data_IF_295694543789
#
_entry.id   IF_295694543789
#
_cell.length_a   1.000
_cell.length_b   1.000
_cell.length_c   1.000
_cell.angle_alpha   90.00
_cell.angle_beta   90.00
_cell.angle_gamma   90.00
#
_symmetry.space_group_name_H-M   'P 1'
#
loop_
_entity.id
_entity.type
_entity.pdbx_description
1 polymer ?
#
# COMPACT_ATOMS: atom_id res chain seq x y z
N UNK A 1 42.46 4.34 -15.23
CA UNK A 1 41.36 5.30 -14.74
C UNK A 1 40.22 5.08 -13.90
N UNK A 2 40.43 5.46 -12.89
CA UNK A 2 40.14 4.91 -11.04
C UNK A 2 38.69 4.74 -11.28
N UNK A 3 37.58 4.93 -12.42
CA UNK A 3 36.21 4.81 -12.60
C UNK A 3 36.30 3.65 -13.00
N UNK A 4 36.90 2.98 -13.66
CA UNK A 4 37.02 1.54 -14.20
C UNK A 4 37.25 0.39 -13.44
N UNK A 5 38.49 1.19 -11.78
CA UNK A 5 38.55 -0.22 -11.33
C UNK A 5 37.73 -0.09 -9.76
N UNK A 6 36.97 0.46 -10.37
CA UNK A 6 35.61 0.80 -9.04
C UNK A 6 36.37 1.57 -7.54
N UNK A 7 35.54 1.80 -6.21
CA UNK A 7 35.91 2.59 -5.19
C UNK A 7 36.61 2.48 -4.12
N UNK A 8 36.96 1.12 -4.33
CA UNK A 8 38.20 0.77 -3.33
C UNK A 8 39.77 0.50 -4.18
N UNK A 9 39.47 0.79 -5.35
CA UNK A 9 40.83 1.30 -6.00
C UNK A 9 41.26 2.67 -5.46
N UNK A 10 40.08 3.58 -5.78
CA UNK A 10 39.89 5.36 -5.66
C UNK A 10 40.63 5.33 -4.01
N UNK A 11 40.01 4.16 -3.03
CA UNK A 11 40.03 4.95 -2.13
C UNK A 11 41.97 4.26 -1.46
N UNK A 12 42.31 3.14 -2.36
CA UNK A 12 43.89 2.57 -1.98
C UNK A 12 44.35 3.64 -2.06
N UNK A 13 44.37 4.44 -3.49
CA UNK A 13 45.27 5.49 -3.74
C UNK A 13 45.13 7.11 -3.31
N UNK A 14 44.29 7.03 -2.27
CA UNK A 14 44.05 8.20 -1.87
C UNK A 14 44.82 7.79 -0.30
N UNK A 15 44.76 7.01 0.37
CA UNK A 15 45.66 6.34 1.59
C UNK A 15 47.39 6.38 1.20
N UNK A 16 47.50 6.55 0.13
CA UNK A 16 49.08 6.39 0.04
C UNK A 16 49.32 7.82 -0.19
N UNK A 17 48.40 8.50 0.10
CA UNK A 17 48.91 10.05 -0.25
C UNK A 17 48.55 10.44 1.25
N UNK A 18 47.49 10.11 2.18
CA UNK A 18 47.02 11.09 2.87
C UNK A 18 46.14 9.93 4.13
N UNK A 19 46.45 10.71 4.70
CA UNK A 19 45.74 9.58 6.09
C UNK A 19 43.92 10.25 6.33
N UNK A 20 43.54 8.81 6.43
CA UNK A 20 42.20 9.35 6.47
C UNK A 20 41.57 8.53 7.84
N UNK A 21 40.76 9.56 8.23
CA UNK A 21 40.09 9.22 9.82
C UNK A 21 38.75 8.58 9.44
N UNK A 22 38.88 7.11 10.29
CA UNK A 22 37.74 6.85 9.99
C UNK A 22 36.57 6.75 10.93
N UNK A 23 35.46 6.67 10.62
CA UNK A 23 34.40 7.37 11.53
C UNK A 23 33.37 6.22 11.57
N UNK A 24 32.93 5.40 13.04
CA UNK A 24 31.70 3.97 12.93
C UNK A 24 30.80 5.20 12.95
N UNK A 25 29.53 4.72 12.15
CA UNK A 25 28.17 4.87 12.24
C UNK A 25 27.37 3.87 11.57
N UNK A 26 26.00 3.74 11.62
CA UNK A 26 25.26 2.75 11.53
C UNK A 26 24.92 3.16 10.02
N UNK A 27 25.08 2.19 9.32
CA UNK A 27 24.84 2.13 7.44
C UNK A 27 23.87 0.90 7.33
N UNK A 28 23.19 1.09 6.37
CA UNK A 28 21.90 0.33 5.78
C UNK A 28 22.15 0.17 4.33
N UNK A 29 22.51 -0.39 3.63
CA UNK A 29 22.25 -0.97 2.23
C UNK A 29 20.56 -0.83 1.73
N UNK A 30 19.49 0.14 1.39
CA UNK A 30 18.23 0.26 0.68
C UNK A 30 18.55 -0.63 -0.66
N UNK A 31 19.52 -1.03 -1.36
CA UNK A 31 19.25 -1.07 -2.68
C UNK A 31 18.76 -2.46 -3.37
N UNK A 32 18.81 -3.20 -2.50
CA UNK A 32 17.62 -4.03 -2.71
C UNK A 32 16.20 -4.57 -2.07
N UNK A 33 15.36 -4.88 -2.80
CA UNK A 33 13.73 -4.86 -1.79
C UNK A 33 13.89 -5.33 -0.72
N UNK A 34 14.88 -6.68 -0.67
CA UNK A 34 15.03 -7.65 0.76
C UNK A 34 15.74 -6.48 1.66
N UNK A 35 16.42 -6.03 1.11
CA UNK A 35 17.11 -4.97 2.27
C UNK A 35 16.70 -3.86 3.00
N UNK A 36 15.33 -3.31 1.89
CA UNK A 36 15.15 -2.58 2.46
C UNK A 36 13.46 -2.89 3.13
N UNK A 37 13.17 -4.01 3.07
CA UNK A 37 12.04 -4.55 3.91
C UNK A 37 12.62 -4.68 5.10
N UNK A 38 13.90 -5.24 5.34
CA UNK A 38 14.95 -5.31 6.76
C UNK A 38 15.00 -4.16 7.24
N UNK A 39 15.24 -3.26 6.48
CA UNK A 39 15.23 -1.92 7.43
C UNK A 39 14.38 -1.27 7.34
N UNK A 40 13.10 -1.43 6.87
CA UNK A 40 11.97 -1.29 7.30
C UNK A 40 11.54 -1.90 8.84
N UNK A 41 11.52 -3.38 8.81
CA UNK A 41 11.65 -3.95 10.28
C UNK A 41 12.31 -3.60 11.08
N UNK A 42 13.31 -3.05 11.06
CA UNK A 42 13.99 -2.29 12.10
C UNK A 42 13.31 -0.69 12.40
N UNK A 43 13.03 -0.04 11.74
CA UNK A 43 12.38 1.23 12.23
C UNK A 43 11.55 1.35 12.35
N UNK A 44 10.47 0.15 11.95
CA UNK A 44 9.01 0.37 12.03
C UNK A 44 8.91 0.24 13.55
N UNK A 45 8.00 1.63 13.69
CA UNK A 45 7.83 2.40 14.72
C UNK A 45 6.41 1.07 15.43
N UNK A 46 6.54 0.56 16.65
CA UNK A 46 5.76 -0.14 16.64
C UNK A 46 4.29 0.71 17.23
N UNK A 47 3.70 1.94 17.14
CA UNK A 47 3.07 2.13 16.94
C UNK A 47 2.65 2.29 15.74
N UNK A 48 2.93 2.48 14.62
CA UNK A 48 2.53 2.38 13.32
C UNK A 48 1.96 1.49 13.05
N UNK A 49 0.73 1.74 11.97
CA UNK A 49 -0.10 0.55 11.98
C UNK A 49 0.20 -0.08 10.67
N UNK A 50 0.82 -1.81 10.93
CA UNK A 50 1.35 -2.05 9.67
C UNK A 50 0.97 -2.47 8.56
N UNK A 51 1.29 -1.65 7.53
CA UNK A 51 0.60 -1.50 6.21
C UNK A 51 1.07 -2.56 5.45
N UNK A 52 0.19 -3.24 4.86
CA UNK A 52 0.66 -4.52 3.96
C UNK A 52 1.25 -4.03 2.52
N UNK A 53 2.52 -4.03 2.49
CA UNK A 53 3.64 -3.63 1.60
C UNK A 53 2.85 -4.48 -0.14
N UNK A 54 2.64 -3.70 -0.59
CA UNK A 54 2.68 -3.64 -2.28
C UNK A 54 3.47 -3.15 -3.51
N UNK A 55 4.07 -4.14 -3.89
CA UNK A 55 5.03 -3.66 -5.29
C UNK A 55 4.55 -2.25 -5.96
N UNK A 56 3.85 -1.37 -6.12
CA UNK A 56 3.26 -0.22 -6.99
C UNK A 56 2.72 0.91 -6.10
N UNK A 57 2.67 0.34 -4.91
CA UNK A 57 2.52 1.60 -3.41
C UNK A 57 3.27 1.80 -2.38
N UNK A 58 3.06 2.51 -1.91
CA UNK A 58 3.94 2.98 -0.56
C UNK A 58 2.89 4.08 0.44
N UNK A 59 3.32 4.02 1.56
CA UNK A 59 2.35 4.51 2.75
C UNK A 59 3.73 4.99 3.87
N UNK A 60 3.83 6.91 3.89
CA UNK A 60 4.83 7.22 4.73
C UNK A 60 4.27 8.04 6.15
N UNK A 61 4.27 7.61 7.22
CA UNK A 61 3.95 8.29 8.45
C UNK A 61 4.78 9.30 8.96
N UNK A 62 4.48 10.27 8.64
CA UNK A 62 6.04 11.54 9.11
C UNK A 62 4.80 12.48 10.43
N UNK A 63 5.22 12.61 11.82
CA UNK A 63 4.22 13.11 12.33
C UNK A 63 3.03 12.99 11.74
N UNK A 64 2.10 14.25 11.53
CA UNK A 64 1.00 14.33 12.25
C UNK A 64 0.43 14.06 10.45
N UNK A 65 1.02 13.57 9.66
CA UNK A 65 1.27 13.55 8.46
C UNK A 65 1.21 12.27 7.39
N UNK A 66 0.47 11.81 7.21
CA UNK A 66 0.67 10.45 5.86
C UNK A 66 0.78 10.49 4.88
N UNK A 67 1.62 10.15 4.06
CA UNK A 67 1.85 10.63 2.45
C UNK A 67 1.32 8.76 2.16
N UNK A 68 0.82 8.80 0.74
CA UNK A 68 0.41 8.03 0.35
C UNK A 68 1.21 8.12 -1.17
N UNK A 69 1.29 7.03 -1.80
CA UNK A 69 2.49 6.77 -3.23
C UNK A 69 1.70 5.78 -4.17
N UNK A 70 1.48 6.05 -5.61
CA UNK A 70 1.40 4.66 -6.28
C UNK A 70 2.35 5.51 -7.55
N UNK A 71 2.74 4.22 -8.24
CA UNK A 71 2.93 4.23 -9.72
C UNK A 71 1.90 4.74 -10.86
N UNK A 72 0.80 4.24 -10.30
CA UNK A 72 -0.20 4.80 -11.33
C UNK A 72 -1.09 6.53 -10.90
N UNK A 73 -0.61 7.09 -11.23
CA UNK A 73 -0.88 8.74 -11.11
C UNK A 73 -2.48 9.19 -11.14
N UNK A 74 -3.12 8.49 -12.18
CA UNK A 74 -4.52 8.67 -12.10
C UNK A 74 -5.31 7.92 -11.00
N UNK A 75 -4.55 6.50 -10.40
CA UNK A 75 -5.21 6.07 -8.78
C UNK A 75 -5.03 6.99 -8.11
N UNK A 76 -4.21 7.93 -8.37
CA UNK A 76 -3.32 9.43 -7.06
C UNK A 76 -4.91 10.06 -6.83
N UNK A 77 -4.95 10.27 -8.43
CA UNK A 77 -5.91 11.64 -8.36
C UNK A 77 -7.25 11.19 -7.48
N UNK A 78 -7.33 9.99 -8.26
CA UNK A 78 -8.59 9.49 -8.04
C UNK A 78 -9.28 9.42 -6.62
N UNK A 79 -8.40 8.43 -5.56
CA UNK A 79 -8.55 8.55 -4.41
C UNK A 79 -8.08 10.01 -3.92
N UNK A 80 -7.69 11.08 -3.92
CA UNK A 80 -7.85 12.38 -3.76
C UNK A 80 -9.16 12.99 -3.75
N UNK A 81 -9.40 12.76 -5.40
CA UNK A 81 -10.79 13.46 -5.54
C UNK A 81 -12.00 12.93 -4.64
N UNK A 82 -11.98 11.23 -4.29
CA UNK A 82 -12.61 10.86 -3.56
C UNK A 82 -12.83 11.52 -2.27
N UNK A 83 -11.36 11.58 -1.47
CA UNK A 83 -11.32 11.94 -0.31
C UNK A 83 -11.96 13.47 0.10
N UNK A 84 -11.72 14.43 -1.13
CA UNK A 84 -12.35 15.25 -0.64
C UNK A 84 -13.84 15.12 -1.13
N UNK A 85 -14.65 14.38 -1.77
CA UNK A 85 -16.49 14.62 -1.63
C UNK A 85 -16.54 13.89 -0.39
N UNK A 86 -15.68 13.22 0.11
CA UNK A 86 -16.36 12.06 1.62
C UNK A 86 -16.30 12.67 2.36
N UNK A 87 -15.10 13.89 2.36
CA UNK A 87 -15.33 14.98 3.66
C UNK A 87 -15.02 14.42 4.51
N UNK A 88 -16.18 14.79 5.83
CA UNK A 88 -16.10 14.20 7.40
C UNK A 88 -16.27 12.85 7.89
N UNK A 89 -16.10 11.75 6.41
CA UNK A 89 -15.91 10.49 6.58
C UNK A 89 -14.56 9.75 6.39
N UNK A 90 -13.36 10.60 6.07
CA UNK A 90 -12.01 10.62 5.72
C UNK A 90 -11.36 11.31 6.33
N UNK A 91 -10.07 11.36 6.81
CA UNK A 91 -9.00 12.23 7.15
C UNK A 91 -9.01 13.56 5.93
N UNK A 92 -8.57 14.98 6.56
CA UNK A 92 -8.19 15.44 5.73
C UNK A 92 -7.02 15.56 4.92
N UNK A 93 -7.54 15.66 3.06
CA UNK A 93 -6.49 15.69 2.57
C UNK A 93 -5.73 16.91 2.33
N UNK A 94 -4.64 16.99 2.40
CA UNK A 94 -3.50 18.21 2.38
C UNK A 94 -3.26 18.34 0.73
N UNK A 95 -2.49 17.82 0.13
CA UNK A 95 -1.48 17.79 -1.09
C UNK A 95 -1.40 16.85 -1.94
N UNK A 96 -1.60 17.01 -3.31
CA UNK A 96 -1.72 16.22 -4.31
C UNK A 96 -0.45 16.35 -5.26
N UNK A 97 0.42 15.81 -5.35
CA UNK A 97 1.47 15.62 -6.27
C UNK A 97 1.14 14.59 -7.52
N UNK A 98 2.05 14.40 -8.66
CA UNK A 98 2.15 13.63 -9.71
C UNK A 98 1.52 11.96 -9.11
N UNK A 99 2.29 11.72 -8.07
CA UNK A 99 1.98 10.01 -8.01
C UNK A 99 2.18 10.45 -6.47
N UNK A 100 1.78 11.31 -5.54
CA UNK A 100 1.59 11.16 -4.43
C UNK A 100 0.31 11.76 -3.75
N UNK A 101 -0.38 11.94 -2.82
CA UNK A 101 -0.89 12.68 -1.73
C UNK A 101 -0.89 12.41 -0.66
N UNK A 102 -0.82 13.38 0.74
CA UNK A 102 -0.76 13.55 2.10
C UNK A 102 -1.86 13.93 2.04
N UNK A 103 -2.61 13.46 3.82
CA UNK A 103 -3.51 13.86 4.91
C UNK A 103 -3.21 13.76 6.14
N UNK A 104 -4.16 14.01 7.08
CA UNK A 104 -3.93 14.38 8.38
C UNK A 104 -3.67 12.69 8.79
N UNK A 105 -2.62 12.61 9.73
CA UNK A 105 -3.02 11.45 10.62
C UNK A 105 -3.87 11.31 11.37
N UNK A 106 -4.41 9.80 11.62
CA UNK A 106 -5.73 10.21 12.85
C UNK A 106 -4.98 8.85 13.19
N UNK A 107 -4.95 9.52 15.09
CA UNK A 107 -5.13 8.76 15.97
C UNK A 107 -5.90 7.32 16.11
N UNK A 108 -5.74 6.17 16.61
CA UNK A 108 -6.37 5.16 17.07
C UNK A 108 -5.44 4.19 16.40
N UNK A 109 -6.26 2.72 17.00
CA UNK A 109 -6.17 1.54 16.24
C UNK A 109 -6.88 1.02 15.09
N UNK A 110 -6.02 0.22 14.21
CA UNK A 110 -6.57 -0.45 13.19
C UNK A 110 -7.83 -1.26 13.75
N UNK A 111 -9.07 -1.53 13.01
CA UNK A 111 -10.28 -1.84 13.31
C UNK A 111 -10.18 -3.47 13.33
N UNK A 112 -9.43 -4.25 12.49
CA UNK A 112 -9.60 -5.53 12.77
C UNK A 112 -8.50 -6.20 13.57
N UNK A 113 -7.57 -5.47 14.51
CA UNK A 113 -7.05 -5.13 15.57
C UNK A 113 -8.33 -5.30 16.88
N UNK A 114 -8.82 -4.54 17.21
CA UNK A 114 -9.79 -4.04 18.19
C UNK A 114 -10.95 -4.34 18.28
N UNK A 115 -11.60 -5.07 17.06
CA UNK A 115 -12.66 -5.37 16.35
C UNK A 115 -13.61 -5.83 18.01
N UNK A 116 -14.69 -5.50 18.40
CA UNK A 116 -15.78 -5.78 19.19
C UNK A 116 -17.49 -6.16 18.82
N UNK A 117 -18.24 -6.72 19.07
CA UNK A 117 -19.19 -6.50 19.02
C UNK A 117 -20.21 -5.11 19.08
N UNK A 118 -19.95 -4.37 20.36
CA UNK A 118 -20.22 -3.06 20.60
C UNK A 118 -19.86 -2.21 19.44
N UNK A 119 -18.49 -2.86 19.14
CA UNK A 119 -17.48 -1.10 17.79
C UNK A 119 -17.59 -1.34 16.23
N UNK A 120 -18.26 -3.03 16.12
CA UNK A 120 -18.79 -3.31 15.10
C UNK A 120 -20.34 -2.85 14.80
N UNK A 121 -21.39 -2.63 15.73
CA UNK A 121 -22.70 -1.83 15.82
C UNK A 121 -22.17 -1.13 15.40
N UNK A 122 -21.42 0.07 15.68
CA UNK A 122 -21.36 1.91 15.88
C UNK A 122 -20.73 2.02 14.63
N UNK A 123 -20.02 0.57 13.88
CA UNK A 123 -19.33 0.70 12.46
C UNK A 123 -20.60 1.19 11.75
N UNK A 124 -21.34 -0.09 12.21
CA UNK A 124 -22.69 0.00 11.00
C UNK A 124 -23.37 0.81 11.24
N UNK A 125 -23.64 1.30 12.36
CA UNK A 125 -24.51 2.50 12.40
C UNK A 125 -23.90 3.99 11.33
N UNK A 126 -23.18 4.50 11.87
CA UNK A 126 -21.77 5.13 10.93
C UNK A 126 -22.03 4.74 9.57
N UNK A 127 -21.86 3.90 9.17
CA UNK A 127 -22.12 3.39 7.68
C UNK A 127 -23.86 3.57 7.24
N UNK A 128 -24.75 3.64 8.12
CA UNK A 128 -26.07 4.08 7.73
C UNK A 128 -26.30 5.49 7.38
N UNK A 129 -25.64 6.31 8.54
CA UNK A 129 -25.34 7.59 7.57
C UNK A 129 -24.50 8.29 6.14
N UNK A 130 -23.51 7.40 6.58
CA UNK A 130 -22.76 7.54 4.75
C UNK A 130 -23.29 6.44 3.47
N UNK A 131 -23.85 5.81 3.79
CA UNK A 131 -24.42 4.50 2.58
C UNK A 131 -26.33 5.11 2.70
N UNK A 132 -26.79 6.07 1.93
CA UNK A 132 -28.04 6.22 1.05
C UNK A 132 -28.50 5.88 0.56
N UNK A 133 -29.64 4.98 0.55
CA UNK A 133 -30.69 4.11 -0.02
C UNK A 133 -30.55 5.70 -1.40
N UNK A 134 -30.68 5.12 -2.62
CA UNK A 134 -31.27 5.20 -3.98
C UNK A 134 -32.17 4.86 -4.63
N UNK A 135 -33.52 5.63 -4.98
CA UNK A 135 -33.73 4.89 -6.09
C UNK A 135 -33.14 5.14 -7.58
N UNK A 136 -33.05 3.86 -7.96
CA UNK A 136 -31.83 4.54 -9.67
C UNK A 136 -32.81 3.87 -10.81
N UNK A 137 -32.90 4.66 -11.55
CA UNK A 137 -33.74 4.43 -12.93
C UNK A 137 -33.20 3.43 -13.70
N UNK A 138 -33.32 2.99 -14.80
CA UNK A 138 -33.18 1.89 -15.86
C UNK A 138 -31.83 1.78 -16.41
N UNK A 139 -31.60 3.08 -16.78
CA UNK A 139 -30.13 3.31 -17.10
C UNK A 139 -29.40 3.24 -16.22
N UNK A 140 -29.05 3.70 -15.16
CA UNK A 140 -28.34 3.70 -13.74
C UNK A 140 -28.83 1.98 -12.92
N UNK A 141 -29.58 1.45 -13.25
CA UNK A 141 -29.80 0.09 -12.48
C UNK A 141 -28.47 -0.89 -13.50
N UNK A 142 -28.79 -0.67 -14.72
CA UNK A 142 -27.99 -1.02 -16.29
C UNK A 142 -26.39 -1.08 -16.01
N UNK A 143 -26.37 0.32 -15.47
CA UNK A 143 -24.32 1.17 -15.53
C UNK A 143 -24.22 0.73 -14.45
N UNK A 144 -25.11 -0.10 -12.70
CA UNK A 144 -24.59 -0.51 -11.49
C UNK A 144 -24.30 -2.23 -11.53
N UNK A 145 -25.29 -2.40 -12.27
CA UNK A 145 -25.20 -3.93 -12.57
C UNK A 145 -23.73 -4.32 -13.28
N UNK A 146 -23.55 -3.39 -14.19
CA UNK A 146 -22.15 -3.63 -15.06
C UNK A 146 -20.92 -3.49 -14.71
N UNK A 147 -20.87 -3.04 -13.25
CA UNK A 147 -19.52 -2.30 -12.25
C UNK A 147 -19.68 -3.21 -11.44
N UNK A 148 -21.01 -3.83 -11.18
CA UNK A 148 -21.17 -4.84 -9.83
C UNK A 148 -20.19 -6.37 -10.68
N UNK A 149 -20.56 -6.39 -12.00
CA UNK A 149 -20.18 -7.81 -12.51
C UNK A 149 -18.60 -7.43 -12.58
N UNK A 150 -17.85 -6.90 -13.61
CA UNK A 150 -17.18 -6.29 -13.50
C UNK A 150 -16.21 -6.00 -11.81
N UNK A 151 -16.60 -5.61 -10.59
CA UNK A 151 -15.73 -5.14 -9.58
C UNK A 151 -16.07 -6.56 -9.04
N UNK A 152 -16.94 -7.58 -8.65
CA UNK A 152 -16.82 -8.72 -8.23
C UNK A 152 -16.65 -10.09 -8.79
N UNK A 153 -17.27 -9.97 -10.51
CA UNK A 153 -16.89 -11.47 -11.08
C UNK A 153 -15.63 -11.83 -11.89
N UNK A 154 -15.41 -10.15 -13.22
CA UNK A 154 -14.30 -10.13 -14.04
C UNK A 154 -13.27 -9.65 -13.58
N UNK A 155 -12.91 -9.09 -12.78
CA UNK A 155 -11.75 -8.61 -11.80
C UNK A 155 -10.99 -10.00 -11.03
N UNK A 156 -12.29 -11.00 -10.18
CA UNK A 156 -11.81 -11.96 -9.43
C UNK A 156 -11.20 -13.09 -10.50
N UNK A 157 -11.99 -13.40 -11.72
CA UNK A 157 -11.00 -14.19 -12.74
C UNK A 157 -9.99 -13.54 -13.51
N UNK A 158 -9.92 -12.28 -13.49
CA UNK A 158 -8.59 -11.67 -13.62
C UNK A 158 -7.33 -11.90 -12.67
N UNK A 159 -7.68 -12.13 -11.73
CA UNK A 159 -6.60 -12.74 -10.55
C UNK A 159 -6.25 -13.83 -10.93
N UNK A 160 -6.97 -14.84 -10.41
CA UNK A 160 -7.17 -16.26 -10.64
C UNK A 160 -6.36 -16.26 -12.07
N UNK A 161 -6.64 -16.06 -13.16
CA UNK A 161 -5.90 -16.21 -14.47
C UNK A 161 -4.22 -15.83 -14.27
N UNK A 162 -3.75 -14.39 -13.44
CA UNK A 162 -3.18 -14.11 -13.04
C UNK A 162 -2.46 -14.88 -12.36
N UNK A 163 -2.77 -15.32 -11.19
CA UNK A 163 -2.22 -16.10 -10.25
C UNK A 163 -1.56 -17.96 -10.93
N UNK A 164 -2.57 -18.38 -11.38
CA UNK A 164 -1.88 -19.63 -12.32
C UNK A 164 -1.39 -19.08 -13.45
N UNK A 165 -1.22 -17.94 -14.11
CA UNK A 165 0.11 -17.68 -15.12
C UNK A 165 1.31 -17.42 -13.90
N UNK A 166 1.51 -16.76 -13.31
CA UNK A 166 2.22 -16.26 -12.28
C UNK A 166 3.34 -17.85 -11.70
N UNK A 167 2.11 -18.36 -11.00
CA UNK A 167 2.85 -20.05 -10.62
C UNK A 167 2.86 -21.03 -11.13
N UNK A 168 2.72 -20.76 -12.68
CA UNK A 168 2.36 -21.90 -14.12
C UNK A 168 1.63 -22.94 -13.13
N UNK A 169 0.49 -23.09 -12.49
CA UNK A 169 -0.36 -24.00 -12.43
C UNK A 169 -1.54 -23.83 -13.16
N UNK A 170 -2.19 -24.56 -13.38
CA UNK A 170 -3.07 -25.22 -13.85
C UNK A 170 -4.69 -24.95 -13.35
N UNK A 171 -5.69 -25.05 -14.06
CA UNK A 171 -7.00 -25.21 -12.86
C UNK A 171 -7.06 -26.69 -12.65
N UNK A 172 -7.48 -27.04 -11.58
CA UNK A 172 -7.46 -28.44 -11.12
C UNK A 172 -8.27 -28.79 -9.91
N UNK A 173 -9.08 -29.62 -9.32
CA UNK A 173 -8.90 -30.04 -8.00
C UNK A 173 -7.85 -29.92 -6.78
N UNK A 174 -8.21 -28.87 -6.00
CA UNK A 174 -6.91 -28.56 -5.12
C UNK A 174 -7.57 -28.46 -3.72
N UNK A 175 -6.66 -29.13 -2.95
CA UNK A 175 -6.97 -29.55 -1.65
C UNK A 175 -6.61 -28.68 -0.71
N UNK A 176 -7.18 -28.16 0.44
CA UNK A 176 -7.08 -27.21 1.40
C UNK A 176 -7.64 -28.33 2.84
N UNK A 177 -6.19 -27.93 3.77
CA UNK A 177 -6.86 -28.94 4.98
C UNK A 177 -7.08 -30.08 4.71
N UNK A 178 -7.36 -30.69 3.31
CA UNK A 178 -7.61 -32.36 3.15
C UNK A 178 -9.31 -32.69 2.65
N UNK A 179 -9.42 -30.97 2.77
CA UNK A 179 -10.86 -30.71 1.85
C UNK A 179 -10.75 -30.40 0.64
N UNK A 180 -11.25 -31.58 -0.77
CA UNK A 180 -11.18 -30.86 -1.68
C UNK A 180 -12.01 -29.67 -2.45
N UNK A 181 -11.54 -28.94 -3.12
CA UNK A 181 -11.86 -27.59 -3.24
C UNK A 181 -12.25 -28.01 -4.78
N UNK A 182 -13.81 -27.41 -5.28
CA UNK A 182 -14.02 -27.50 -6.67
C UNK A 182 -13.46 -26.64 -7.60
#
# INVERSE_FOLDING_TARGET
>A
NAIQQGETFGLREILKQQTIKSVKFTWFDAGTFQSLVKIRKLYNNLNEPNILEKENEAVWFLGNKVIKFSNDSQFIKNRFRRAKKLKNFVPKVLDLKKNMYSYNKVEGKVLSKVITLPLFKDLLETCKVFWKKKKLNIKKKIFFKKNCNRFYYIKTLDRIDLFYKKFNKKDGVESINGEEMP
#
